data_IF_383055633399
#
_entry.id   IF_383055633399
#
_cell.length_a   1.000
_cell.length_b   1.000
_cell.length_c   1.000
_cell.angle_alpha   90.00
_cell.angle_beta   90.00
_cell.angle_gamma   90.00
#
_symmetry.space_group_name_H-M   'P 1'
#
loop_
_entity.id
_entity.type
_entity.pdbx_description
1 polymer ?
#
# COMPACT_ATOMS: atom_id res chain seq x y z
N UNK A 1 -7.42 -16.68 3.16
CA UNK A 1 -7.24 -15.81 3.04
C UNK A 1 -6.49 -15.79 1.45
N UNK A 2 -6.87 -14.46 0.81
CA UNK A 2 -6.49 -13.97 -0.44
C UNK A 2 -6.24 -12.56 -0.86
N UNK A 3 -5.05 -12.15 -0.63
CA UNK A 3 -5.11 -11.15 -0.86
C UNK A 3 -3.75 -10.43 -1.63
N UNK A 4 -3.56 -9.27 -1.96
CA UNK A 4 -2.90 -8.81 -2.75
C UNK A 4 -1.51 -7.51 -1.83
N UNK A 5 -0.24 -7.72 -1.71
CA UNK A 5 0.08 -6.85 -1.34
C UNK A 5 1.13 -6.28 -2.18
N UNK A 6 1.43 -5.01 -1.95
CA UNK A 6 2.00 -4.12 -2.56
C UNK A 6 3.24 -3.81 -1.48
N UNK A 7 4.67 -3.36 -1.22
CA UNK A 7 5.19 -2.51 -0.88
C UNK A 7 6.49 -1.65 -1.56
N UNK A 8 6.35 -0.62 -1.31
CA UNK A 8 6.92 0.44 -2.11
C UNK A 8 8.25 0.84 -1.63
N UNK A 9 9.65 1.41 -1.78
CA UNK A 9 10.29 2.24 -1.25
C UNK A 9 10.58 3.45 -2.49
N UNK A 10 10.87 4.36 -1.42
CA UNK A 10 11.14 5.69 -1.68
C UNK A 10 12.29 6.63 -1.08
N UNK A 11 12.74 7.90 -1.60
CA UNK A 11 14.02 8.59 -1.22
C UNK A 11 13.16 9.85 -0.21
N UNK A 12 12.83 9.45 0.97
CA UNK A 12 12.41 10.58 2.36
C UNK A 12 12.40 11.51 1.73
N UNK A 13 14.14 12.21 1.36
CA UNK A 13 14.31 14.03 1.17
C UNK A 13 13.68 14.03 -0.47
N UNK A 14 12.88 13.68 -1.10
CA UNK A 14 12.65 13.67 -1.81
C UNK A 14 10.90 13.59 -2.12
N UNK A 15 10.55 12.66 -1.75
CA UNK A 15 9.34 12.50 -1.66
C UNK A 15 8.74 12.40 -0.67
N UNK A 16 7.13 12.43 -0.28
CA UNK A 16 6.87 12.07 0.78
C UNK A 16 5.46 11.62 0.63
N UNK A 17 4.74 10.80 0.74
CA UNK A 17 3.16 10.11 0.83
C UNK A 17 2.05 11.38 1.51
N UNK A 18 1.32 11.74 0.76
CA UNK A 18 0.56 12.45 1.23
C UNK A 18 -0.67 11.91 1.69
N UNK A 19 -1.79 11.60 0.90
CA UNK A 19 -2.66 10.74 0.43
C UNK A 19 -2.10 9.15 -0.08
N UNK A 20 -3.71 8.37 0.58
CA UNK A 20 -3.82 7.17 0.04
C UNK A 20 -5.15 6.76 -0.62
N UNK A 21 -5.64 6.49 -1.46
CA UNK A 21 -6.96 6.10 -1.55
C UNK A 21 -7.08 4.32 -2.39
N UNK A 22 -7.65 3.59 -1.02
CA UNK A 22 -7.70 2.55 -1.80
C UNK A 22 -9.04 2.31 -3.14
N UNK A 23 -8.28 1.01 -4.03
CA UNK A 23 -8.94 0.46 -5.12
C UNK A 23 -10.10 -0.35 -4.41
N UNK A 24 -11.58 0.51 -5.09
CA UNK A 24 -12.91 -0.27 -4.80
C UNK A 24 -13.50 -1.65 -5.16
N UNK A 25 -12.73 -1.66 -6.45
CA UNK A 25 -13.13 -2.66 -7.53
C UNK A 25 -12.62 -3.89 -6.92
N UNK A 26 -13.90 -5.20 -6.97
CA UNK A 26 -13.70 -6.47 -6.52
C UNK A 26 -12.51 -7.05 -7.52
N UNK A 27 -11.70 -8.02 -6.47
CA UNK A 27 -12.24 -8.50 -5.51
C UNK A 27 -12.05 -7.72 -4.38
N UNK A 28 -11.09 -6.82 -4.19
CA UNK A 28 -10.30 -6.17 -3.21
C UNK A 28 -11.14 -4.89 -1.87
N UNK A 29 -12.09 -5.56 -1.56
CA UNK A 29 -13.04 -5.61 -0.92
C UNK A 29 -12.76 -5.06 0.39
N UNK A 30 -11.83 -5.89 1.22
CA UNK A 30 -11.35 -5.64 2.34
C UNK A 30 -9.70 -4.97 2.89
N UNK A 31 -9.72 -3.78 3.28
CA UNK A 31 -8.09 -3.44 3.53
C UNK A 31 -7.89 -3.49 4.96
N UNK A 32 -6.61 -4.42 4.41
CA UNK A 32 -5.91 -4.76 5.30
C UNK A 32 -4.60 -4.73 6.30
N UNK A 33 -3.77 -3.66 5.25
CA UNK A 33 -3.06 -2.58 5.85
C UNK A 33 -2.61 -1.18 4.78
N UNK A 34 -2.62 -0.27 5.52
CA UNK A 34 -1.96 0.72 4.68
C UNK A 34 -0.47 1.41 6.34
N UNK A 35 -0.07 1.11 5.71
CA UNK A 35 1.45 1.85 6.56
C UNK A 35 2.30 2.77 5.79
N UNK A 36 3.13 3.93 6.31
CA UNK A 36 4.27 4.62 5.68
C UNK A 36 4.61 5.06 6.49
N UNK A 37 6.25 5.23 6.25
CA UNK A 37 6.80 6.37 7.21
C UNK A 37 7.49 7.05 5.91
N UNK A 38 7.20 8.22 5.97
CA UNK A 38 7.88 9.50 5.12
C UNK A 38 9.61 9.82 5.72
N UNK A 39 10.11 9.56 6.91
CA UNK A 39 11.44 10.03 7.47
C UNK A 39 12.46 8.03 6.92
N UNK A 40 11.80 6.86 6.59
CA UNK A 40 12.68 6.09 5.80
C UNK A 40 12.26 5.95 4.49
N UNK A 41 11.27 6.18 3.94
CA UNK A 41 11.16 6.26 2.70
C UNK A 41 10.21 5.32 2.31
N UNK A 42 9.11 4.94 3.12
CA UNK A 42 8.48 3.24 2.98
C UNK A 42 6.91 3.42 3.29
N UNK A 43 5.99 2.36 1.98
CA UNK A 43 5.03 2.52 2.19
C UNK A 43 3.99 0.62 1.60
N UNK A 44 3.66 0.43 2.47
CA UNK A 44 2.65 -1.03 3.05
C UNK A 44 1.53 -0.78 2.77
N UNK A 45 1.18 -1.48 1.55
CA UNK A 45 -0.49 -1.68 1.21
C UNK A 45 -1.02 -3.07 0.80
N UNK A 46 -2.04 -3.57 2.05
CA UNK A 46 -2.54 -4.72 1.91
C UNK A 46 -4.22 -4.57 1.36
N UNK A 47 -4.22 -5.26 0.67
CA UNK A 47 -5.64 -5.53 0.44
C UNK A 47 -6.58 -6.77 0.28
N UNK A 48 -7.29 -7.52 0.32
CA UNK A 48 -7.75 -8.83 0.42
C UNK A 48 -8.96 -9.32 0.22
N UNK A 49 -9.86 -10.56 -0.29
CA UNK A 49 -11.24 -11.04 0.64
C UNK A 49 -11.02 -12.48 1.59
N UNK A 50 -12.13 -12.71 2.16
CA UNK A 50 -12.24 -14.30 2.44
C UNK A 50 -13.14 -14.94 1.25
N UNK A 51 -12.42 -15.07 0.17
CA UNK A 51 -13.20 -15.50 -1.45
C UNK A 51 -12.12 -16.18 -2.27
N UNK A 52 -12.51 -16.43 -3.28
CA UNK A 52 -11.82 -17.02 -4.49
C UNK A 52 -11.58 -15.84 -5.49
N UNK A 53 -10.34 -16.17 -5.06
CA UNK A 53 -9.48 -15.03 -6.19
C UNK A 53 -9.49 -14.77 -7.33
N UNK A 54 -9.22 -13.12 -7.94
CA UNK A 54 -9.55 -13.09 -9.00
C UNK A 54 -8.15 -13.46 -10.10
N UNK A 55 -8.44 -14.14 -11.16
CA UNK A 55 -7.45 -13.89 -12.03
C UNK A 55 -7.59 -12.93 -13.46
N UNK A 56 -7.53 -11.38 -12.71
CA UNK A 56 -7.39 -10.37 -13.49
C UNK A 56 -7.25 -9.11 -12.69
N UNK A 57 -6.66 -7.92 -13.71
CA UNK A 57 -6.21 -6.53 -13.15
C UNK A 57 -7.09 -6.46 -11.51
N UNK A 58 -6.61 -5.62 -10.80
CA UNK A 58 -7.38 -5.56 -9.95
C UNK A 58 -6.57 -4.07 -10.11
N UNK A 59 -7.20 -2.92 -8.99
CA UNK A 59 -6.62 -1.73 -8.70
C UNK A 59 -6.31 -1.98 -7.12
N UNK A 60 -5.07 -1.45 -6.62
CA UNK A 60 -4.85 -1.88 -5.31
C UNK A 60 -5.27 -0.36 -4.43
N UNK A 61 -4.57 0.81 -5.15
CA UNK A 61 -4.86 2.33 -4.18
C UNK A 61 -4.30 3.09 -5.75
N UNK A 62 -4.58 4.09 -5.01
CA UNK A 62 -3.76 5.52 -5.44
C UNK A 62 -2.66 6.04 -4.18
N UNK A 63 -1.70 6.12 -4.73
CA UNK A 63 -1.10 6.91 -3.84
C UNK A 63 -0.47 8.46 -4.32
N UNK A 64 -0.58 9.41 -3.44
CA UNK A 64 -0.59 10.54 -4.07
C UNK A 64 0.39 11.06 -3.10
N UNK A 65 1.82 11.70 -3.89
CA UNK A 65 3.16 11.58 -3.22
C UNK A 65 3.19 13.20 -3.81
N UNK A 66 3.77 14.06 -2.59
CA UNK A 66 4.35 14.99 -3.24
C UNK A 66 6.02 15.16 -3.35
N UNK A 67 6.41 15.95 -4.42
CA UNK A 67 7.76 16.06 -4.74
C UNK A 67 8.56 17.12 -4.18
N UNK A 68 10.12 17.15 -3.79
CA UNK A 68 10.62 17.81 -4.30
C UNK A 68 10.93 19.09 -5.46
N UNK A 69 12.47 19.81 -5.85
CA UNK A 69 12.72 20.36 -6.66
C UNK A 69 12.30 19.91 -8.03
N UNK A 70 11.80 20.68 -9.30
CA UNK A 70 11.61 20.28 -10.27
C UNK A 70 12.63 19.62 -11.37
N UNK A 71 12.06 19.19 -11.83
CA UNK A 71 13.49 18.43 -12.79
C UNK A 71 14.43 17.35 -12.19
N UNK A 72 13.94 17.13 -10.97
CA UNK A 72 14.96 16.11 -10.41
C UNK A 72 13.88 14.06 -10.16
N UNK A 73 14.83 13.64 -11.32
CA UNK A 73 13.84 12.42 -11.22
C UNK A 73 14.30 11.50 -10.06
N UNK A 74 12.96 10.78 -9.03
CA UNK A 74 13.16 10.18 -8.24
C UNK A 74 12.44 9.01 -8.24
N UNK A 75 13.15 7.74 -8.44
CA UNK A 75 12.69 6.57 -8.38
C UNK A 75 11.77 6.16 -6.71
N UNK A 76 10.46 5.37 -7.61
CA UNK A 76 9.88 4.84 -6.83
C UNK A 76 9.83 3.45 -7.06
N UNK A 77 10.43 2.51 -5.89
CA UNK A 77 10.51 1.02 -6.61
C UNK A 77 9.23 -0.21 -5.54
N UNK A 78 9.18 -1.00 -6.58
CA UNK A 78 8.48 -2.11 -5.78
C UNK A 78 9.67 -2.80 -4.91
N UNK A 79 9.70 -2.95 -3.87
CA UNK A 79 10.03 -3.45 -2.99
C UNK A 79 9.84 -5.31 -3.06
N UNK A 80 10.73 -6.08 -3.60
CA UNK A 80 10.80 -7.68 -3.33
C UNK A 80 11.48 -8.19 -2.73
N UNK A 81 11.65 -7.21 -1.56
CA UNK A 81 12.17 -8.17 -0.22
C UNK A 81 10.95 -8.78 0.54
N UNK A 82 10.95 -9.20 1.68
CA UNK A 82 9.78 -10.15 2.05
C UNK A 82 8.67 -9.02 2.83
N UNK A 83 7.82 -9.70 2.75
CA UNK A 83 6.87 -8.29 3.17
C UNK A 83 6.76 -7.85 4.51
N UNK A 84 7.35 -7.01 5.22
CA UNK A 84 7.48 -5.55 6.14
C UNK A 84 6.79 -6.14 7.28
N UNK A 85 5.58 -6.82 6.83
CA UNK A 85 4.65 -7.22 8.16
C UNK A 85 4.03 -8.65 7.21
N UNK A 86 4.25 -9.77 8.41
CA UNK A 86 4.06 -11.39 7.96
C UNK A 86 2.50 -11.16 8.53
N UNK A 87 1.84 -10.53 9.18
CA UNK A 87 0.80 -10.32 9.67
C UNK A 87 -0.57 -8.98 9.24
N UNK A 88 -1.15 -9.54 8.65
CA UNK A 88 -2.18 -8.88 8.27
C UNK A 88 -2.99 -8.94 9.73
N UNK A 89 -3.29 -7.89 10.61
CA UNK A 89 -4.88 -8.02 11.66
C UNK A 89 -5.19 -7.06 11.10
N UNK A 90 -7.08 -7.92 11.22
CA UNK A 90 -8.30 -7.18 11.15
C UNK A 90 -8.05 -6.69 12.70
N UNK A 91 -7.60 -5.34 12.84
CA UNK A 91 -8.46 -4.54 13.78
C UNK A 91 -9.96 -4.98 13.87
N UNK A 92 -11.12 -5.46 14.44
CA UNK A 92 -12.22 -5.08 14.79
C UNK A 92 -12.30 -4.11 15.86
N UNK A 93 -12.34 -2.92 16.11
CA UNK A 93 -12.56 -2.53 17.38
C UNK A 93 -14.20 -3.09 17.69
N UNK A 94 -13.87 -3.72 18.90
CA UNK A 94 -15.30 -4.01 19.40
C UNK A 94 -15.32 -3.00 20.22
N UNK A 95 -16.11 -2.12 19.72
CA UNK A 95 -17.17 -1.18 20.83
C UNK A 95 -17.80 -2.22 21.33
N UNK A 96 -18.33 -2.25 22.45
CA UNK A 96 -19.11 -3.23 23.35
C UNK A 96 -20.70 -2.80 22.92
#
# INVERSE_FOLDING_TARGET
>A
MTGVQASLDFNPNSLQVVTIVMGTSPPLGILLAIRFDNSVGTLDIAAGTLGSGTNGQCELGVVTMSGGASGVTTPVVFSSASPRASAVSVEVDHIQ
#
